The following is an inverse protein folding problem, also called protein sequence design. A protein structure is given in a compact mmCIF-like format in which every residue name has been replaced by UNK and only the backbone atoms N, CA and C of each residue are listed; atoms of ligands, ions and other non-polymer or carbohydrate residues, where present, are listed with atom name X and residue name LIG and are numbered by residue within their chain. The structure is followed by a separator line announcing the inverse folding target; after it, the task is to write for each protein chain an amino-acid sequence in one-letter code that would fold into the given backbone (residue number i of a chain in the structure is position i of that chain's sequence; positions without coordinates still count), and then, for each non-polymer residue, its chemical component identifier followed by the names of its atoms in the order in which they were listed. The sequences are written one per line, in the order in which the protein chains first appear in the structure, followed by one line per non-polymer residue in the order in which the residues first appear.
data_IF_919264303044
#
_entry.id   IF_919264303044
#
_cell.length_a   1.000
_cell.length_b   1.000
_cell.length_c   1.000
_cell.angle_alpha   90.00
_cell.angle_beta   90.00
_cell.angle_gamma   90.00
#
_symmetry.space_group_name_H-M   'P 1'
#
loop_
_entity.id
_entity.type
_entity.pdbx_description
1 polymer ?
#
# COMPACT_ATOMS: atom_id res chain seq x y z
N UNK A 1 -19.31 48.99 49.08
CA UNK A 1 -20.19 48.49 47.66
C UNK A 1 -19.68 48.90 46.14
N UNK A 2 -18.59 47.77 45.76
CA UNK A 2 -18.23 47.83 44.77
C UNK A 2 -16.77 46.46 44.07
N UNK A 3 -16.76 46.41 45.04
CA UNK A 3 -15.69 44.82 44.60
C UNK A 3 -15.76 43.67 44.80
N UNK A 4 -17.48 43.10 45.11
CA UNK A 4 -17.87 42.00 45.29
C UNK A 4 -18.47 41.45 43.45
N UNK A 5 -18.45 42.85 43.02
CA UNK A 5 -19.68 41.62 41.54
C UNK A 5 -18.28 41.78 40.27
N UNK A 6 -17.31 42.67 40.40
CA UNK A 6 -16.26 42.17 38.97
C UNK A 6 -14.99 41.11 39.15
N UNK A 7 -15.47 40.51 41.03
CA UNK A 7 -14.73 39.11 40.74
C UNK A 7 -15.70 38.32 40.10
N UNK A 8 -16.88 38.31 40.24
CA UNK A 8 -17.86 36.70 39.21
C UNK A 8 -17.59 36.56 37.65
N UNK A 9 -17.25 37.90 37.18
CA UNK A 9 -17.53 38.07 36.12
C UNK A 9 -16.62 37.46 34.89
N UNK A 10 -15.31 38.06 35.78
CA UNK A 10 -14.18 37.62 34.67
C UNK A 10 -13.66 36.11 35.10
N UNK A 11 -13.38 35.41 35.86
CA UNK A 11 -13.35 34.16 36.42
C UNK A 11 -14.21 33.15 35.59
N UNK A 12 -15.68 33.49 35.53
CA UNK A 12 -16.14 32.55 34.97
C UNK A 12 -16.43 32.52 32.92
N UNK A 13 -15.96 33.83 32.89
CA UNK A 13 -15.61 34.05 31.48
C UNK A 13 -14.49 33.70 30.85
N UNK A 14 -13.64 33.69 31.62
CA UNK A 14 -11.83 33.40 31.34
C UNK A 14 -12.04 31.64 31.38
N UNK A 15 -12.94 30.73 32.25
CA UNK A 15 -13.21 29.79 31.73
C UNK A 15 -13.66 29.00 31.19
N UNK A 16 -14.69 29.87 30.44
CA UNK A 16 -15.56 29.60 29.28
C UNK A 16 -14.70 29.72 28.28
N UNK A 17 -13.88 30.57 28.18
CA UNK A 17 -13.20 30.66 26.89
C UNK A 17 -12.10 30.01 26.49
N UNK A 18 -11.10 29.68 28.01
CA UNK A 18 -10.55 29.01 27.96
C UNK A 18 -10.82 26.90 27.58
N UNK A 19 -12.30 26.81 27.61
CA UNK A 19 -13.00 25.74 27.60
C UNK A 19 -13.27 25.34 25.99
N UNK A 20 -13.79 26.41 25.52
CA UNK A 20 -14.05 26.82 23.74
C UNK A 20 -12.82 26.60 23.38
N UNK A 21 -11.60 27.71 23.99
CA UNK A 21 -10.31 27.27 23.07
C UNK A 21 -9.81 25.87 22.91
N UNK A 22 -9.91 25.38 23.88
CA UNK A 22 -9.31 24.11 24.17
C UNK A 22 -9.95 22.95 23.01
N UNK A 23 -11.25 22.98 23.02
CA UNK A 23 -12.76 22.09 22.02
C UNK A 23 -12.25 22.67 20.86
N UNK A 24 -11.43 24.37 20.61
CA UNK A 24 -11.38 24.05 19.11
C UNK A 24 -9.93 23.75 18.87
N UNK A 25 -9.01 23.74 19.84
CA UNK A 25 -7.93 23.37 19.71
C UNK A 25 -8.23 21.84 19.19
N UNK A 26 -8.38 20.76 20.13
CA UNK A 26 -8.77 19.28 19.70
C UNK A 26 -9.45 19.08 18.66
N UNK A 27 -10.79 19.86 18.05
CA UNK A 27 -11.17 19.63 16.82
C UNK A 27 -10.02 20.25 15.51
N UNK A 28 -9.19 20.90 15.69
CA UNK A 28 -8.09 21.18 14.35
C UNK A 28 -6.95 20.06 14.71
N UNK A 29 -6.08 19.99 16.22
CA UNK A 29 -5.40 18.85 16.42
C UNK A 29 -6.40 17.60 16.54
N UNK A 30 -6.66 16.93 15.46
CA UNK A 30 -7.01 15.25 15.79
C UNK A 30 -5.38 15.05 16.68
N UNK A 31 -5.99 14.28 17.92
CA UNK A 31 -4.63 13.45 18.42
C UNK A 31 -4.55 12.60 17.70
N UNK A 32 -3.74 12.84 16.65
CA UNK A 32 -2.87 11.43 16.12
C UNK A 32 -2.16 10.40 17.15
N UNK A 33 -2.63 9.21 17.59
CA UNK A 33 -2.06 8.78 18.50
C UNK A 33 -0.48 8.13 17.67
N UNK A 34 0.40 8.96 17.81
CA UNK A 34 1.60 8.82 17.39
C UNK A 34 2.47 7.71 17.90
N UNK A 35 2.25 7.33 18.97
CA UNK A 35 2.41 5.60 19.45
C UNK A 35 1.89 4.94 18.09
N UNK A 36 0.92 4.50 17.98
CA UNK A 36 0.12 3.25 17.28
C UNK A 36 0.64 3.40 15.46
N UNK A 37 1.15 4.05 15.02
CA UNK A 37 1.86 4.61 13.80
C UNK A 37 3.37 4.32 13.51
N UNK A 38 3.87 4.46 14.37
CA UNK A 38 5.53 3.97 14.52
C UNK A 38 5.67 2.70 14.87
N UNK A 39 4.32 1.87 15.78
CA UNK A 39 4.21 0.53 16.26
C UNK A 39 3.51 -0.40 15.43
N UNK A 40 2.72 0.10 13.87
CA UNK A 40 2.82 -0.38 12.83
C UNK A 40 3.47 -0.45 11.59
N UNK A 41 4.32 0.75 12.00
CA UNK A 41 5.81 0.04 11.48
C UNK A 41 6.49 -0.80 11.58
N UNK A 42 6.80 -1.36 12.44
CA UNK A 42 7.56 -1.62 13.34
C UNK A 42 7.31 -3.02 12.98
N UNK A 43 5.67 -3.33 13.18
CA UNK A 43 5.34 -4.86 12.76
C UNK A 43 5.37 -4.80 11.73
N UNK A 44 5.06 -4.24 10.55
CA UNK A 44 5.38 -4.14 8.97
C UNK A 44 6.60 -4.64 9.31
N UNK A 45 7.97 -4.18 9.32
CA UNK A 45 9.37 -4.09 9.03
C UNK A 45 9.93 -6.00 9.71
N UNK A 46 9.56 -5.53 11.41
CA UNK A 46 9.65 -6.98 11.49
C UNK A 46 9.56 -8.41 10.66
N UNK A 47 7.62 -8.37 10.18
CA UNK A 47 7.22 -9.91 9.64
C UNK A 47 7.86 -9.35 8.41
N UNK A 48 7.61 -8.54 7.97
CA UNK A 48 8.06 -8.46 6.04
C UNK A 48 9.76 -9.20 6.27
N UNK A 49 10.30 -9.01 7.69
CA UNK A 49 12.06 -9.33 7.59
C UNK A 49 12.05 -10.90 7.93
N UNK A 50 11.11 -11.05 8.65
CA UNK A 50 10.67 -12.81 9.06
C UNK A 50 10.38 -13.92 7.70
N UNK A 51 9.52 -13.15 7.08
CA UNK A 51 9.46 -13.61 5.88
C UNK A 51 9.92 -13.68 4.92
N UNK A 52 10.58 -12.83 4.26
CA UNK A 52 11.61 -12.63 3.31
C UNK A 52 13.03 -13.21 3.43
N UNK A 53 13.50 -13.23 4.80
CA UNK A 53 14.23 -14.21 5.64
C UNK A 53 14.30 -15.63 5.28
N UNK A 54 12.63 -16.27 5.71
CA UNK A 54 12.19 -17.61 4.84
C UNK A 54 11.83 -17.65 3.83
N UNK A 55 12.13 -16.45 2.80
CA UNK A 55 12.18 -17.05 1.63
C UNK A 55 13.48 -16.78 0.68
N UNK A 56 14.38 -16.27 1.46
CA UNK A 56 15.81 -16.08 1.03
C UNK A 56 15.89 -17.89 1.54
N UNK A 57 15.87 -18.20 2.27
CA UNK A 57 16.30 -19.89 2.45
C UNK A 57 15.45 -20.56 1.49
N UNK A 58 14.57 -20.36 1.06
CA UNK A 58 13.76 -21.01 -0.09
C UNK A 58 14.39 -21.07 -2.10
N UNK A 59 15.62 -19.84 -1.76
CA UNK A 59 15.75 -19.52 -2.98
C UNK A 59 14.81 -18.66 -3.61
N UNK A 60 13.69 -18.00 -3.30
CA UNK A 60 12.78 -17.22 -4.24
C UNK A 60 13.43 -15.40 -4.49
N UNK A 61 13.01 -15.49 -5.35
CA UNK A 61 12.97 -13.78 -5.36
C UNK A 61 12.73 -12.92 -4.74
N UNK A 62 13.20 -11.95 -3.60
CA UNK A 62 12.85 -11.08 -2.61
C UNK A 62 11.46 -10.64 -2.75
N UNK A 63 11.16 -10.29 -3.54
CA UNK A 63 10.29 -9.38 -3.57
C UNK A 63 8.74 -10.53 -4.11
N UNK A 64 8.84 -11.35 -4.26
CA UNK A 64 7.36 -12.17 -3.54
C UNK A 64 7.94 -12.54 -2.10
N UNK A 65 8.55 -12.65 -1.52
CA UNK A 65 8.61 -12.45 0.07
C UNK A 65 8.00 -11.19 0.38
N UNK A 66 8.25 -9.50 -0.30
CA UNK A 66 7.74 -8.44 0.37
C UNK A 66 5.80 -8.94 0.19
N UNK A 67 5.74 -9.00 -1.18
CA UNK A 67 4.04 -9.13 -1.29
C UNK A 67 3.38 -10.33 -0.26
N UNK A 68 4.17 -11.46 -0.11
CA UNK A 68 3.35 -12.26 0.64
C UNK A 68 3.19 -11.85 1.96
N UNK A 69 4.70 -10.97 2.49
CA UNK A 69 4.29 -10.43 3.88
C UNK A 69 3.39 -9.61 3.70
N UNK A 70 3.07 -8.11 2.89
CA UNK A 70 2.10 -7.62 2.88
C UNK A 70 0.95 -8.32 2.64
N UNK A 71 0.24 -9.41 1.98
CA UNK A 71 -0.81 -10.04 2.02
C UNK A 71 -1.28 -10.71 3.59
N UNK A 72 -0.35 -11.68 4.20
CA UNK A 72 -0.07 -11.35 5.87
C UNK A 72 -0.59 -10.34 7.02
N UNK A 73 0.08 -9.22 6.22
CA UNK A 73 -0.03 -7.99 7.64
C UNK A 73 -1.59 -7.50 7.18
N UNK A 74 -1.99 -7.67 5.43
CA UNK A 74 -3.07 -7.21 5.31
C UNK A 74 -4.12 -7.70 5.60
N UNK A 75 -5.56 -6.69 6.00
CA UNK A 75 -7.25 -7.32 6.60
C UNK A 75 -7.59 -8.11 6.14
N UNK A 76 -7.22 -9.44 4.80
CA UNK A 76 -7.37 -10.35 4.39
C UNK A 76 -6.47 -11.35 5.31
N UNK A 77 -5.93 -11.18 5.92
CA UNK A 77 -5.25 -12.24 6.49
C UNK A 77 -5.13 -13.51 7.19
N UNK A 78 -4.91 -14.71 6.43
CA UNK A 78 -5.20 -16.12 7.36
C UNK A 78 -4.28 -16.24 8.53
N UNK A 79 -3.66 -15.97 8.78
CA UNK A 79 -2.81 -16.03 9.91
C UNK A 79 -3.81 -15.00 11.04
N UNK A 80 -4.15 -13.97 11.37
CA UNK A 80 -4.49 -12.94 11.75
C UNK A 80 -6.36 -13.37 12.07
N UNK A 81 -7.19 -13.52 11.06
CA UNK A 81 -8.25 -14.48 11.24
C UNK A 81 -7.90 -15.67 11.95
N UNK A 82 -7.46 -16.58 12.28
CA UNK A 82 -7.15 -17.79 12.55
C UNK A 82 -6.46 -17.96 14.14
N UNK A 83 -5.98 -16.28 14.59
CA UNK A 83 -5.63 -16.24 16.00
C UNK A 83 -6.81 -15.27 16.95
N UNK A 84 -7.34 -14.49 15.52
CA UNK A 84 -8.77 -14.16 16.99
C UNK A 84 -10.04 -14.75 16.63
N UNK A 85 -10.23 -15.39 17.49
CA UNK A 85 -11.69 -15.94 17.12
C UNK A 85 -13.31 -14.62 17.68
N UNK A 86 -13.51 -14.12 16.45
CA UNK A 86 -14.53 -13.82 16.00
C UNK A 86 -15.85 -14.42 14.71
N UNK A 87 -16.48 -14.86 15.86
CA UNK A 87 -18.21 -15.50 15.03
C UNK A 87 -17.95 -14.66 13.71
N UNK A 88 -18.16 -15.43 12.46
CA UNK A 88 -18.26 -15.28 11.34
C UNK A 88 -19.06 -14.46 10.72
N UNK A 89 -20.14 -14.38 11.44
CA UNK A 89 -21.43 -13.65 10.78
C UNK A 89 -22.20 -12.86 12.16
N UNK A 90 -21.97 -12.27 13.06
CA UNK A 90 -22.98 -11.18 13.95
C UNK A 90 -21.92 -10.08 14.05
N UNK A 91 -20.60 -9.75 14.02
CA UNK A 91 -20.31 -8.66 14.22
C UNK A 91 -19.94 -7.64 12.91
N UNK A 92 -20.77 -7.02 12.15
CA UNK A 92 -20.64 -5.71 10.99
C UNK A 92 -20.02 -4.36 11.86
N UNK A 93 -19.24 -4.70 12.55
CA UNK A 93 -18.72 -2.96 13.23
C UNK A 93 -17.08 -3.26 13.15
N UNK A 94 -16.39 -2.60 12.06
CA UNK A 94 -15.32 -2.20 11.58
C UNK A 94 -14.13 -2.03 12.82
N UNK A 95 -13.49 -2.88 12.94
CA UNK A 95 -11.54 -2.61 13.12
C UNK A 95 -10.74 -3.60 12.60
N UNK A 96 -10.72 -3.66 11.46
CA UNK A 96 -9.64 -3.68 10.25
C UNK A 96 -8.45 -3.36 10.80
N UNK A 97 -7.97 -4.41 10.53
CA UNK A 97 -6.37 -4.38 10.61
C UNK A 97 -5.77 -4.02 11.79
N UNK A 98 -4.42 -4.40 11.76
CA UNK A 98 -3.46 -4.25 12.77
C UNK A 98 -3.02 -3.16 12.83
N UNK A 99 -3.85 -2.25 11.22
CA UNK A 99 -2.74 -0.91 10.73
C UNK A 99 -4.23 0.19 10.61
N UNK A 100 -3.54 1.19 11.72
CA UNK A 100 -4.46 1.99 12.12
C UNK A 100 -4.85 3.00 11.03
N UNK A 101 -3.92 3.45 10.02
CA UNK A 101 -3.86 4.09 9.28
C UNK A 101 -3.80 3.44 7.63
N UNK A 102 -4.61 3.08 6.57
CA UNK A 102 -3.90 2.45 5.49
C UNK A 102 -3.69 3.96 4.46
N UNK A 103 -4.19 4.99 4.93
CA UNK A 103 -4.01 6.23 3.96
C UNK A 103 -2.70 6.53 3.67
N UNK A 104 -2.03 6.89 4.86
CA UNK A 104 -0.60 7.18 5.17
C UNK A 104 0.57 6.14 4.61
N UNK A 105 0.25 4.61 4.93
CA UNK A 105 0.88 3.07 4.07
C UNK A 105 0.76 3.76 2.83
N UNK A 106 -0.25 4.04 2.37
CA UNK A 106 -0.68 3.91 0.57
C UNK A 106 0.22 5.15 0.05
N UNK A 107 0.67 6.50 0.64
CA UNK A 107 1.53 7.84 0.65
C UNK A 107 3.06 7.04 0.82
N UNK A 108 3.29 6.33 1.56
CA UNK A 108 5.19 5.39 1.48
C UNK A 108 4.80 4.37 0.72
N UNK A 109 3.92 3.89 0.38
CA UNK A 109 4.16 3.09 -0.91
C UNK A 109 4.50 3.67 -2.36
N UNK A 110 3.42 4.26 -2.66
CA UNK A 110 3.66 5.39 -3.57
C UNK A 110 5.03 6.20 -3.78
N UNK A 111 5.59 6.44 -2.83
CA UNK A 111 6.88 6.83 -2.64
C UNK A 111 8.26 6.20 -2.73
N UNK A 112 7.74 5.00 -2.30
CA UNK A 112 8.46 3.73 -2.57
C UNK A 112 8.95 3.41 -3.96
N UNK A 113 7.25 3.65 -4.81
CA UNK A 113 7.50 3.00 -5.85
C UNK A 113 7.80 4.21 -7.23
N UNK A 114 7.65 5.02 -6.68
CA UNK A 114 8.35 6.42 -7.69
C UNK A 114 9.47 6.25 -7.63
N UNK A 115 10.70 6.27 -5.80
CA UNK A 115 11.85 6.20 -5.70
C UNK A 115 12.46 4.95 -6.30
N UNK A 116 11.88 3.92 -6.69
CA UNK A 116 12.25 2.25 -7.08
C UNK A 116 12.22 2.77 -8.58
N UNK A 117 11.51 3.71 -9.30
CA UNK A 117 11.45 3.88 -10.47
C UNK A 117 12.46 4.85 -10.84
N UNK A 118 12.36 5.32 -9.88
CA UNK A 118 13.81 6.43 -10.21
C UNK A 118 15.52 6.62 -9.97
N UNK A 119 15.10 5.63 -9.11
CA UNK A 119 16.80 4.85 -9.29
C UNK A 119 17.16 4.12 -10.59
N UNK A 120 15.84 2.92 -10.76
CA UNK A 120 16.00 2.66 -12.23
C UNK A 120 16.17 3.51 -13.54
N UNK A 121 15.55 4.43 -13.24
CA UNK A 121 16.22 5.31 -14.48
C UNK A 121 17.40 6.03 -14.47
N UNK A 122 17.76 6.36 -13.03
CA UNK A 122 19.00 6.59 -13.00
C UNK A 122 20.10 5.44 -13.79
N UNK A 123 19.65 4.15 -13.06
CA UNK A 123 20.66 3.16 -14.13
C UNK A 123 21.05 2.72 -15.42
N UNK A 124 19.78 2.75 -16.13
CA UNK A 124 19.99 2.93 -17.45
C UNK A 124 20.87 3.86 -17.76
N UNK A 125 21.83 3.56 -18.74
CA UNK A 125 22.58 4.61 -19.49
C UNK A 125 21.70 4.75 -20.81
N UNK A 126 22.07 5.63 -21.33
CA UNK A 126 21.48 6.37 -22.28
C UNK A 126 21.96 5.86 -24.15
N UNK A 127 22.99 5.44 -23.84
CA UNK A 127 23.92 4.48 -24.92
C UNK A 127 22.65 3.13 -25.63
N UNK A 128 22.70 2.48 -24.31
CA UNK A 128 21.69 0.87 -23.86
C UNK A 128 20.47 1.26 -24.42
N UNK A 129 19.88 2.42 -23.74
CA UNK A 129 18.51 2.45 -24.52
C UNK A 129 18.14 2.51 -25.77
N UNK A 130 19.33 3.66 -26.72
CA UNK A 130 19.70 3.80 -28.20
C UNK A 130 19.86 2.44 -28.60
N UNK A 131 20.72 1.69 -28.10
CA UNK A 131 20.90 0.28 -29.31
C UNK A 131 19.86 -0.70 -29.03
N UNK A 132 19.01 -0.41 -27.69
CA UNK A 132 18.23 -1.81 -27.74
C UNK A 132 16.43 -1.01 -28.54
N UNK A 133 16.36 0.00 -28.68
CA UNK A 133 15.24 0.82 -28.39
C UNK A 133 14.42 0.50 -29.80
N UNK A 134 14.75 0.35 -30.94
CA UNK A 134 14.20 -0.28 -32.21
C UNK A 134 13.82 -1.99 -31.99
N UNK A 135 14.33 -2.31 -31.53
CA UNK A 135 14.12 -3.66 -31.37
C UNK A 135 13.02 -4.00 -30.33
N UNK A 136 13.15 -3.43 -29.20
CA UNK A 136 12.56 -2.94 -28.08
C UNK A 136 10.91 -2.60 -28.38
N UNK A 137 10.88 -1.60 -29.21
CA UNK A 137 9.34 -1.03 -30.04
C UNK A 137 9.57 -2.71 -30.33
N UNK A 138 9.45 -3.35 -31.65
CA UNK A 138 9.30 -4.71 -32.17
C UNK A 138 8.10 -5.32 -31.75
N UNK A 139 9.40 -6.16 -30.00
CA UNK A 139 9.15 -6.82 -29.28
C UNK A 139 7.59 -7.00 -28.29
N UNK A 140 7.98 -5.40 -27.94
CA UNK A 140 6.85 -4.63 -27.38
C UNK A 140 5.62 -4.90 -27.51
N UNK A 141 5.78 -4.20 -28.84
CA UNK A 141 4.49 -4.61 -29.47
C UNK A 141 3.91 -5.97 -29.89
N UNK A 142 4.50 -6.79 -30.33
CA UNK A 142 4.17 -8.32 -31.06
C UNK A 142 3.79 -8.98 -29.28
N UNK A 143 4.71 -8.45 -28.02
CA UNK A 143 4.56 -9.08 -27.02
C UNK A 143 3.05 -8.60 -26.59
N UNK A 144 3.06 -7.54 -26.72
CA UNK A 144 1.43 -7.22 -25.88
C UNK A 144 0.02 -7.54 -26.90
N UNK A 145 0.71 -7.47 -27.96
CA UNK A 145 -0.84 -7.82 -28.96
C UNK A 145 -0.66 -9.41 -29.00
N UNK A 146 0.07 -10.26 -28.92
CA UNK A 146 0.24 -11.79 -28.15
C UNK A 146 -0.32 -12.05 -27.22
N UNK A 147 -0.08 -11.07 -25.83
CA UNK A 147 -0.25 -11.98 -24.99
C UNK A 147 -2.01 -11.11 -24.59
N UNK A 148 -2.15 -10.43 -25.16
CA UNK A 148 -3.61 -9.51 -25.05
C UNK A 148 -4.46 -11.04 -26.20
N UNK A 149 -4.00 -11.51 -27.11
CA UNK A 149 -4.94 -12.12 -28.16
C UNK A 149 -5.02 -13.41 -27.19
N UNK A 150 -3.60 -13.98 -26.71
CA UNK A 150 -3.89 -15.53 -25.80
C UNK A 150 -5.40 -15.40 -24.38
N UNK A 151 -4.40 -14.23 -23.60
CA UNK A 151 -5.83 -14.47 -22.81
C UNK A 151 -6.92 -14.31 -23.13
N UNK A 152 -7.46 -13.13 -24.31
CA UNK A 152 -8.89 -13.02 -24.59
C UNK A 152 -9.28 -14.29 -25.00
N UNK A 153 -8.75 -15.28 -25.84
CA UNK A 153 -9.09 -16.88 -26.47
C UNK A 153 -9.37 -17.54 -25.49
N UNK A 154 -8.59 -17.32 -24.01
CA UNK A 154 -8.30 -18.26 -23.12
C UNK A 154 -9.32 -18.05 -22.05
N UNK A 155 -9.77 -16.53 -21.81
CA UNK A 155 -10.71 -16.11 -21.29
C UNK A 155 -12.07 -16.40 -22.15
N UNK A 156 -12.52 -16.37 -23.42
CA UNK A 156 -13.47 -17.12 -24.17
C UNK A 156 -13.80 -18.02 -23.52
N UNK A 157 -12.88 -19.46 -23.94
CA UNK A 157 -12.97 -20.29 -23.58
C UNK A 157 -13.50 -21.02 -21.90
N UNK A 158 -13.31 -20.21 -21.20
CA UNK A 158 -13.80 -19.77 -19.48
C UNK A 158 -15.44 -19.67 -19.54
N UNK A 159 -15.63 -18.90 -21.14
CA UNK A 159 -17.44 -18.40 -20.95
C UNK A 159 -17.47 -17.14 -20.36
N UNK A 160 -16.69 -16.37 -20.51
CA UNK A 160 -16.45 -14.91 -20.23
C UNK A 160 -17.13 -13.97 -21.46
N UNK A 161 -18.45 -13.03 -21.02
CA UNK A 161 -18.43 -12.03 -22.35
C UNK A 161 -17.62 -11.50 -23.05
N UNK A 162 -17.34 -10.61 -24.31
CA UNK A 162 -17.15 -10.71 -24.95
C UNK A 162 -16.25 -8.99 -24.36
N UNK A 163 -16.85 -8.46 -23.47
CA UNK A 163 -16.35 -6.78 -22.56
C UNK A 163 -15.26 -7.42 -21.80
N UNK A 164 -15.82 -8.72 -21.30
CA UNK A 164 -15.45 -9.18 -19.93
C UNK A 164 -13.39 -9.36 -19.83
N UNK A 165 -13.71 -10.31 -20.93
CA UNK A 165 -12.95 -10.70 -21.54
C UNK A 165 -11.56 -9.92 -21.95
N UNK A 166 -12.09 -9.15 -23.25
CA UNK A 166 -11.30 -7.73 -23.54
C UNK A 166 -10.66 -7.12 -22.18
N UNK A 167 -11.41 -7.16 -21.38
CA UNK A 167 -10.82 -6.37 -20.18
C UNK A 167 -9.60 -6.57 -19.23
N UNK A 168 -10.47 -8.12 -18.88
CA UNK A 168 -9.16 -9.16 -18.33
C UNK A 168 -8.01 -9.24 -19.21
N UNK A 169 -8.26 -9.46 -20.58
CA UNK A 169 -7.22 -9.79 -21.08
C UNK A 169 -6.29 -7.99 -22.07
N UNK A 170 -6.63 -6.97 -21.34
CA UNK A 170 -5.99 -5.61 -21.62
C UNK A 170 -5.20 -5.73 -20.02
N UNK A 171 -5.88 -6.27 -19.04
CA UNK A 171 -5.49 -6.05 -17.70
C UNK A 171 -4.42 -7.18 -17.11
N UNK A 172 -4.34 -8.16 -18.04
CA UNK A 172 -2.90 -9.33 -17.84
C UNK A 172 -2.15 -9.15 -19.26
N UNK A 173 -2.19 -8.39 -20.17
CA UNK A 173 -1.27 -8.02 -20.93
C UNK A 173 -0.29 -7.21 -20.10
N UNK A 174 -0.63 -5.99 -19.56
CA UNK A 174 0.49 -5.17 -18.88
C UNK A 174 1.53 -5.38 -17.76
N UNK A 175 2.56 -5.66 -18.47
CA UNK A 175 4.08 -6.19 -18.10
C UNK A 175 4.36 -4.92 -16.33
N UNK A 176 5.05 -5.27 -15.53
CA UNK A 176 5.86 -4.59 -14.59
C UNK A 176 6.85 -4.46 -14.84
N UNK A 177 7.36 -3.98 -15.78
CA UNK A 177 8.64 -3.88 -16.24
C UNK A 177 9.93 -4.01 -15.20
N UNK A 178 9.46 -2.52 -13.91
CA UNK A 178 10.49 -2.15 -13.23
C UNK A 178 10.69 -3.15 -11.85
N UNK A 179 9.61 -4.16 -11.81
CA UNK A 179 9.78 -5.16 -10.96
C UNK A 179 10.36 -6.66 -11.85
N UNK A 180 10.19 -6.72 -12.61
CA UNK A 180 11.07 -8.20 -13.67
C UNK A 180 12.54 -7.05 -13.27
N UNK A 181 13.08 -5.77 -13.77
CA UNK A 181 14.59 -5.53 -13.70
C UNK A 181 14.93 -5.59 -12.06
N UNK A 182 14.44 -5.35 -11.03
CA UNK A 182 14.67 -5.28 -9.80
C UNK A 182 14.28 -7.00 -9.35
N UNK A 183 14.36 -7.85 -10.03
CA UNK A 183 14.14 -9.04 -9.59
C UNK A 183 15.49 -9.64 -10.47
N UNK A 184 15.54 -8.92 -11.20
CA UNK A 184 16.87 -9.82 -12.45
C UNK A 184 18.11 -9.08 -11.42
N UNK A 185 18.45 -8.12 -10.67
CA UNK A 185 18.96 -7.65 -10.15
C UNK A 185 19.26 -7.72 -8.89
N UNK A 186 18.24 -8.64 -8.23
CA UNK A 186 18.08 -9.05 -7.19
C UNK A 186 18.67 -10.38 -7.04
N UNK A 187 18.43 -11.18 -8.42
CA UNK A 187 19.19 -12.53 -8.54
C UNK A 187 20.73 -12.89 -8.77
N UNK A 188 21.10 -11.74 -9.67
CA UNK A 188 22.38 -11.76 -10.27
C UNK A 188 23.80 -11.04 -9.65
#
# INVERSE_FOLDING_TARGET
MQNFFLQVGESGIQTTINTEISNIIDKITPDIPHNTFITDLAIIMILASVVTLAFFKIRQPLIIGYLFAGMLIGPLSPLWTSLLPTDPFESGTGTLGILSDVSVLNIFAEIGIILLLFVIGIEFPYSKIRAIGKMAIGIGALGLFSTLGLVFFASSMLGLKFMDSLFLAAALSISSTAIIIKIFEDTG
#
